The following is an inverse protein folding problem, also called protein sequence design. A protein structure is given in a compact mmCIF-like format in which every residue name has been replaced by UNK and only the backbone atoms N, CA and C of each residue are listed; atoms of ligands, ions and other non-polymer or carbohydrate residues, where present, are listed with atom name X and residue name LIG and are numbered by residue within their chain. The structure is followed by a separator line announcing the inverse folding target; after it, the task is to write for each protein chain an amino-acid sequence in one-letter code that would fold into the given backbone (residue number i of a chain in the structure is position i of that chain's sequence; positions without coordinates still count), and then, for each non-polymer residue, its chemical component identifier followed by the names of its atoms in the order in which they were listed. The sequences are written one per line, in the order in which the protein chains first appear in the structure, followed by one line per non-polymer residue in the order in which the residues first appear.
data_IF_714291245074
#
_entry.id   IF_714291245074
#
_cell.length_a   1.000
_cell.length_b   1.000
_cell.length_c   1.000
_cell.angle_alpha   90.00
_cell.angle_beta   90.00
_cell.angle_gamma   90.00
#
_symmetry.space_group_name_H-M   'P 1'
#
loop_
_entity.id
_entity.type
_entity.pdbx_description
1 polymer ?
#
# COMPACT_ATOMS: atom_id res chain seq x y z
N UNK A 1 4.56 -10.36 -55.46
CA UNK A 1 2.98 -9.47 -54.82
C UNK A 1 3.41 -9.75 -52.96
N UNK A 2 4.51 -9.65 -52.62
CA UNK A 2 4.84 -10.57 -51.06
C UNK A 2 3.78 -9.53 -49.72
N UNK A 3 3.58 -10.48 -49.05
CA UNK A 3 2.23 -9.75 -47.84
C UNK A 3 3.01 -8.95 -47.00
N UNK A 4 2.88 -7.65 -46.62
CA UNK A 4 3.20 -6.96 -45.79
C UNK A 4 2.99 -7.73 -44.30
N UNK A 5 4.30 -7.54 -43.92
CA UNK A 5 4.25 -8.43 -42.21
C UNK A 5 3.78 -6.74 -41.53
N UNK A 6 3.17 -6.69 -40.25
CA UNK A 6 2.79 -5.99 -39.62
C UNK A 6 4.11 -5.91 -38.28
N UNK A 7 4.30 -4.02 -38.66
CA UNK A 7 5.72 -3.97 -38.00
C UNK A 7 5.00 -4.14 -35.97
N UNK A 8 6.56 -5.01 -35.23
CA UNK A 8 6.27 -5.89 -34.24
C UNK A 8 6.70 -4.02 -33.37
N UNK A 9 5.80 -3.58 -32.75
CA UNK A 9 5.64 -2.92 -32.03
C UNK A 9 7.00 -2.95 -30.35
N UNK A 10 8.01 -2.80 -30.42
CA UNK A 10 9.24 -2.91 -29.27
C UNK A 10 8.27 -2.81 -28.16
N UNK A 11 8.99 -3.31 -26.99
CA UNK A 11 8.11 -2.96 -25.57
C UNK A 11 8.45 -1.37 -25.44
N UNK A 12 7.85 -0.49 -25.44
CA UNK A 12 8.23 1.29 -24.71
C UNK A 12 9.08 1.55 -23.32
N UNK A 13 9.18 -0.35 -22.62
CA UNK A 13 10.29 0.00 -21.27
C UNK A 13 11.64 -0.05 -21.38
N UNK A 14 12.38 0.35 -21.12
CA UNK A 14 13.71 0.13 -21.41
C UNK A 14 14.25 -0.94 -20.20
N UNK A 15 14.56 -2.09 -21.10
CA UNK A 15 15.25 -3.34 -20.41
C UNK A 15 16.51 -3.14 -19.69
N UNK A 16 15.94 -3.01 -18.64
CA UNK A 16 17.56 -3.15 -17.43
C UNK A 16 18.29 -4.14 -17.40
N UNK A 17 19.73 -3.81 -17.81
CA UNK A 17 21.00 -4.64 -18.32
C UNK A 17 21.02 -5.31 -16.81
N UNK A 18 21.77 -6.42 -17.08
CA UNK A 18 21.85 -8.02 -16.29
C UNK A 18 22.48 -7.50 -14.56
N UNK A 19 23.25 -6.04 -15.10
CA UNK A 19 24.11 -5.49 -13.96
C UNK A 19 23.43 -4.47 -12.75
N UNK A 20 22.21 -3.83 -13.38
CA UNK A 20 21.57 -3.18 -12.68
C UNK A 20 20.75 -4.52 -11.25
N UNK A 21 19.85 -5.55 -12.11
CA UNK A 21 19.37 -6.72 -11.40
C UNK A 21 20.55 -7.48 -10.80
N UNK A 22 21.19 -7.70 -11.21
CA UNK A 22 22.56 -7.71 -9.82
C UNK A 22 23.07 -7.23 -8.46
N UNK A 23 23.39 -5.74 -8.79
CA UNK A 23 23.59 -4.55 -8.00
C UNK A 23 22.39 -4.76 -6.83
N UNK A 24 21.12 -4.71 -7.12
CA UNK A 24 19.99 -4.43 -6.74
C UNK A 24 19.66 -5.82 -5.51
N UNK A 25 19.86 -7.25 -6.30
CA UNK A 25 19.91 -8.38 -5.55
C UNK A 25 21.12 -8.64 -3.88
N UNK A 26 22.03 -7.44 -4.15
CA UNK A 26 23.24 -7.93 -3.15
C UNK A 26 22.32 -6.92 -2.23
N UNK A 27 22.11 -5.75 -2.36
CA UNK A 27 21.54 -4.14 -1.63
C UNK A 27 20.51 -4.75 -1.00
N UNK A 28 19.23 -5.36 -1.67
CA UNK A 28 18.16 -5.73 -1.17
C UNK A 28 19.02 -7.19 0.22
N UNK A 29 20.02 -7.78 0.00
CA UNK A 29 20.10 -9.15 0.85
C UNK A 29 20.89 -8.19 2.09
N UNK A 30 21.43 -7.22 2.04
CA UNK A 30 22.12 -6.31 3.04
C UNK A 30 20.74 -5.74 3.99
N UNK A 31 19.71 -5.11 3.12
CA UNK A 31 19.07 -4.78 3.99
C UNK A 31 17.85 -5.82 4.53
N UNK A 32 17.74 -6.75 4.23
CA UNK A 32 17.30 -7.96 4.90
C UNK A 32 17.68 -8.34 6.06
N UNK A 33 19.28 -7.83 5.98
CA UNK A 33 20.06 -8.18 7.20
C UNK A 33 20.06 -6.90 8.25
N UNK A 34 20.15 -5.68 8.09
CA UNK A 34 19.84 -4.75 8.65
C UNK A 34 18.33 -4.39 9.71
N UNK A 35 16.91 -5.23 8.40
CA UNK A 35 15.98 -4.83 9.23
C UNK A 35 15.67 -6.25 10.06
N UNK A 36 16.51 -7.19 10.32
CA UNK A 36 16.51 -7.96 11.41
C UNK A 36 17.55 -7.62 12.06
N UNK A 37 18.25 -7.09 12.37
CA UNK A 37 19.35 -6.85 13.36
C UNK A 37 18.59 -4.99 14.16
N UNK A 38 17.73 -4.91 13.29
CA UNK A 38 16.79 -3.43 14.46
C UNK A 38 15.83 -4.15 14.80
N UNK A 39 15.50 -5.40 14.45
CA UNK A 39 14.25 -5.67 15.14
C UNK A 39 14.49 -6.34 16.10
N UNK A 40 16.16 -6.91 16.45
CA UNK A 40 16.55 -7.83 17.34
C UNK A 40 16.84 -6.76 18.67
N UNK A 41 17.09 -5.68 18.02
CA UNK A 41 17.73 -4.38 19.13
C UNK A 41 16.44 -3.77 20.16
N UNK A 42 15.22 -4.25 19.87
CA UNK A 42 14.30 -3.44 20.15
C UNK A 42 13.43 -4.25 21.29
N UNK A 43 13.86 -5.39 21.39
CA UNK A 43 13.10 -6.40 22.36
C UNK A 43 14.57 -6.45 23.26
N UNK A 44 14.52 -5.58 24.67
CA UNK A 44 14.67 -5.34 26.18
C UNK A 44 15.06 -4.28 26.51
N UNK A 45 14.08 -3.39 27.36
CA UNK A 45 14.06 -2.72 28.61
C UNK A 45 12.94 -2.55 29.24
N UNK A 46 12.66 -3.58 30.39
CA UNK A 46 11.43 -3.22 31.41
C UNK A 46 11.71 -1.84 32.50
N UNK A 47 11.57 -0.88 32.18
CA UNK A 47 11.74 0.66 32.94
C UNK A 47 10.49 0.26 33.85
N UNK A 48 10.74 0.12 35.31
CA UNK A 48 10.22 0.34 36.36
C UNK A 48 9.93 1.47 36.96
N UNK A 49 8.91 2.25 37.13
CA UNK A 49 8.76 3.71 38.00
C UNK A 49 6.90 4.34 37.60
N UNK A 50 6.30 4.29 38.08
CA UNK A 50 5.14 4.89 38.74
C UNK A 50 5.41 6.00 38.99
N UNK A 51 5.05 7.15 38.87
CA UNK A 51 4.74 7.98 39.77
C UNK A 51 2.97 8.43 39.57
N UNK A 52 2.81 8.75 40.52
CA UNK A 52 1.05 9.24 41.13
C UNK A 52 0.66 10.40 40.27
N UNK A 53 -0.61 10.85 39.74
CA UNK A 53 -0.92 11.91 39.40
C UNK A 53 -2.62 11.79 39.80
N UNK A 54 -2.45 13.01 40.21
CA UNK A 54 -4.30 13.61 40.40
C UNK A 54 -5.08 13.75 39.69
N UNK A 55 -5.85 13.66 39.82
CA UNK A 55 -7.52 14.04 39.44
C UNK A 55 -7.27 14.84 38.25
N UNK A 56 -7.59 14.86 37.46
CA UNK A 56 -8.11 16.29 36.13
C UNK A 56 -9.37 15.89 35.88
N UNK A 57 -10.26 16.45 36.14
CA UNK A 57 -11.59 17.05 35.23
C UNK A 57 -11.88 16.55 33.69
N UNK A 58 -12.78 16.36 33.42
CA UNK A 58 -13.28 15.79 32.42
C UNK A 58 -13.44 17.25 31.15
N UNK A 59 -13.66 17.42 30.03
CA UNK A 59 -13.81 18.86 29.56
C UNK A 59 -14.80 17.43 28.14
N UNK A 60 -16.13 18.00 27.73
CA UNK A 60 -17.04 17.37 26.83
C UNK A 60 -16.46 17.73 25.53
N UNK A 61 -17.02 17.06 24.55
CA UNK A 61 -16.29 16.90 23.13
C UNK A 61 -15.89 15.64 22.50
N UNK A 62 -17.04 15.11 21.96
CA UNK A 62 -17.01 14.16 21.38
C UNK A 62 -16.40 14.27 19.89
N UNK A 63 -15.74 14.77 19.41
CA UNK A 63 -15.30 14.59 18.05
C UNK A 63 -14.12 14.77 18.01
N UNK A 64 -13.47 15.67 19.05
CA UNK A 64 -11.78 15.73 19.17
C UNK A 64 -11.07 13.87 19.48
N UNK A 65 -11.97 12.80 19.84
CA UNK A 65 -11.13 11.73 20.52
C UNK A 65 -11.00 10.36 18.75
N UNK A 66 -11.99 11.04 18.22
CA UNK A 66 -11.92 9.91 16.63
C UNK A 66 -11.15 10.36 15.90
N UNK A 67 -10.61 11.51 15.56
CA UNK A 67 -9.25 12.42 15.26
C UNK A 67 -7.92 11.85 15.46
N UNK A 68 -8.26 11.92 16.73
CA UNK A 68 -6.47 11.53 17.27
C UNK A 68 -6.46 10.18 17.62
N UNK A 69 -7.07 8.97 17.57
CA UNK A 69 -7.32 8.05 17.60
C UNK A 69 -6.74 7.57 16.08
N UNK A 70 -7.43 7.84 14.98
CA UNK A 70 -7.34 7.93 13.56
C UNK A 70 -6.09 8.47 13.27
N UNK A 71 -5.64 9.15 13.46
CA UNK A 71 -3.77 9.76 13.38
C UNK A 71 -3.03 9.15 14.20
N UNK A 72 -3.19 8.61 14.98
CA UNK A 72 -2.52 7.60 15.54
C UNK A 72 -1.79 5.97 15.10
N UNK A 73 -3.37 6.17 14.09
CA UNK A 73 -3.62 4.45 13.38
C UNK A 73 -2.69 4.64 11.79
N UNK A 74 -2.61 6.14 11.73
CA UNK A 74 -1.78 6.30 10.24
C UNK A 74 -0.07 6.05 10.73
N UNK A 75 0.27 6.43 11.56
CA UNK A 75 1.67 6.38 11.91
C UNK A 75 1.79 4.88 12.22
N UNK A 76 0.91 3.88 12.68
CA UNK A 76 1.21 2.71 13.12
C UNK A 76 1.24 1.59 11.36
N UNK A 77 1.23 2.06 10.76
CA UNK A 77 1.76 1.33 9.03
C UNK A 77 3.01 2.58 8.70
N UNK A 78 3.58 0.72 8.53
CA UNK A 78 4.86 1.83 7.42
C UNK A 78 4.98 2.49 6.56
N UNK A 79 5.74 4.14 6.58
CA UNK A 79 5.50 4.96 5.74
C UNK A 79 6.87 4.76 4.86
N UNK A 80 6.83 5.16 3.43
CA UNK A 80 7.74 5.31 2.51
C UNK A 80 7.91 6.78 1.80
N UNK A 81 8.93 7.35 2.33
CA UNK A 81 9.13 8.53 2.45
C UNK A 81 9.79 9.43 0.78
N UNK A 82 9.76 8.13 0.27
CA UNK A 82 10.69 8.90 -1.23
C UNK A 82 10.34 7.52 -1.74
N UNK A 83 10.36 8.13 -3.73
CA UNK A 83 10.20 7.06 -4.88
C UNK A 83 11.47 5.69 -4.62
N UNK A 84 12.70 5.89 -4.06
CA UNK A 84 13.37 4.51 -4.38
C UNK A 84 13.09 3.70 -3.10
N UNK A 85 12.05 4.04 -1.38
CA UNK A 85 11.73 3.46 -0.41
C UNK A 85 10.57 2.52 -1.62
N UNK A 86 9.81 3.38 -2.35
CA UNK A 86 8.81 2.82 -2.58
C UNK A 86 8.67 1.73 -3.70
N UNK A 87 9.66 2.10 -4.46
CA UNK A 87 10.09 1.00 -5.55
C UNK A 87 11.26 -0.73 -4.73
N UNK A 88 11.75 0.36 -3.81
CA UNK A 88 12.16 -1.26 -3.09
C UNK A 88 11.22 -2.40 -2.57
N UNK A 89 10.51 -1.36 -2.03
CA UNK A 89 9.13 -1.72 -1.50
C UNK A 89 8.24 -2.99 -2.07
N UNK A 90 8.21 -2.77 -3.33
CA UNK A 90 7.21 -3.16 -4.61
C UNK A 90 8.59 -4.03 -4.81
N UNK A 91 9.70 -4.11 -5.07
CA UNK A 91 10.80 -5.20 -5.59
C UNK A 91 10.93 -6.16 -4.76
N UNK A 92 11.05 -6.17 -3.06
CA UNK A 92 11.62 -7.18 -2.58
C UNK A 92 10.53 -7.63 -2.27
N UNK A 93 9.20 -7.56 -2.39
CA UNK A 93 8.07 -8.83 -2.39
C UNK A 93 8.19 -9.56 -3.32
N UNK A 94 8.45 -10.70 -2.73
CA UNK A 94 8.13 -12.13 -4.49
C UNK A 94 6.82 -12.87 -4.02
N UNK A 95 6.60 -13.33 -2.54
CA UNK A 95 5.81 -13.85 -2.52
C UNK A 95 3.93 -13.09 -1.92
N UNK A 96 3.90 -12.06 -1.74
CA UNK A 96 2.55 -10.93 -0.78
C UNK A 96 3.11 -10.02 -1.80
N UNK A 97 0.97 -9.16 -1.86
CA UNK A 97 0.81 -8.20 -2.36
C UNK A 97 1.37 -7.18 -1.86
N UNK A 98 2.07 -6.52 -2.36
CA UNK A 98 2.02 -4.87 -1.85
C UNK A 98 0.77 -3.81 -2.21
N UNK A 99 0.61 -3.53 -0.83
CA UNK A 99 -0.96 -2.59 -0.79
C UNK A 99 -0.43 -1.39 -0.30
N UNK A 100 -0.28 -0.75 -1.53
CA UNK A 100 -0.02 0.80 -1.23
C UNK A 100 -0.62 1.99 -1.09
N UNK A 101 -1.13 2.95 0.03
CA UNK A 101 -2.18 4.09 0.03
C UNK A 101 -1.42 5.05 -0.44
N UNK A 102 -1.89 5.52 -1.14
CA UNK A 102 -1.33 6.92 -1.79
C UNK A 102 -2.23 8.35 -0.93
N UNK A 103 -1.79 9.20 -1.00
CA UNK A 103 -2.16 10.67 -0.05
C UNK A 103 -1.87 11.41 1.20
N UNK A 104 -2.53 12.05 1.83
CA UNK A 104 -2.51 12.90 2.93
C UNK A 104 -2.95 12.12 4.09
N UNK A 105 -1.74 12.03 5.27
CA UNK A 105 -2.11 11.72 6.56
C UNK A 105 -3.52 11.97 7.09
N UNK A 106 -3.24 13.48 7.05
CA UNK A 106 -4.33 14.44 7.55
C UNK A 106 -5.13 14.58 6.83
N UNK A 107 -5.96 14.10 5.56
CA UNK A 107 -7.09 13.77 5.25
C UNK A 107 -7.83 13.25 5.91
N UNK A 108 -9.16 13.22 5.76
CA UNK A 108 -10.02 12.29 6.47
C UNK A 108 -10.82 11.33 5.48
N UNK A 109 -10.60 11.29 4.48
CA UNK A 109 -10.95 10.17 3.50
C UNK A 109 -9.67 9.37 3.56
N UNK A 110 -8.38 9.53 3.50
CA UNK A 110 -7.18 8.61 4.15
C UNK A 110 -7.34 8.08 5.58
N UNK A 111 -7.61 8.96 6.13
CA UNK A 111 -7.44 8.41 7.82
C UNK A 111 -8.63 7.01 7.92
N UNK A 112 -10.06 7.61 7.49
CA UNK A 112 -10.67 6.65 7.63
C UNK A 112 -10.11 5.30 6.26
N UNK A 113 -9.70 5.30 5.68
CA UNK A 113 -8.82 4.30 4.96
C UNK A 113 -7.69 3.39 5.88
N UNK A 114 -7.20 4.14 6.34
CA UNK A 114 -6.03 3.71 7.09
C UNK A 114 -6.29 2.93 8.33
N UNK A 115 -7.51 3.48 9.36
CA UNK A 115 -8.20 3.05 9.71
C UNK A 115 -8.36 1.15 9.59
N UNK A 116 -9.20 0.96 8.64
CA UNK A 116 -9.09 -0.33 8.25
C UNK A 116 -7.64 -0.82 7.70
N UNK A 117 -6.99 -0.62 6.83
CA UNK A 117 -5.90 -0.97 6.68
C UNK A 117 -5.42 -1.62 7.52
N UNK A 118 -5.00 -0.71 8.60
CA UNK A 118 -4.25 -0.98 10.12
C UNK A 118 -4.99 -2.31 10.52
N UNK A 119 -6.43 -2.11 10.69
CA UNK A 119 -7.57 -3.27 11.30
C UNK A 119 -7.20 -4.57 10.69
N UNK A 120 -7.15 -4.73 9.58
CA UNK A 120 -6.55 -5.62 8.62
C UNK A 120 -4.98 -6.17 8.98
N UNK A 121 -4.25 -5.07 8.88
CA UNK A 121 -2.96 -5.65 8.49
C UNK A 121 -2.35 -7.20 8.91
N UNK A 122 -2.39 -7.26 10.36
CA UNK A 122 -2.48 -8.96 10.94
C UNK A 122 -3.07 -9.83 10.08
N UNK A 123 -4.05 -9.56 10.10
CA UNK A 123 -5.10 -10.75 8.99
C UNK A 123 -4.82 -10.90 7.74
N UNK A 124 -3.88 -10.35 7.05
CA UNK A 124 -3.52 -10.08 5.34
C UNK A 124 -2.54 -10.31 5.70
N UNK A 125 -1.27 -10.34 6.81
CA UNK A 125 0.34 -10.60 6.79
C UNK A 125 0.67 -11.24 6.35
N UNK A 126 0.37 -12.75 6.21
CA UNK A 126 1.04 -14.01 5.55
C UNK A 126 0.85 -13.57 3.92
N UNK A 127 0.08 -12.70 3.28
CA UNK A 127 0.10 -12.57 1.76
C UNK A 127 0.22 -11.38 1.43
N UNK A 128 0.00 -10.16 2.35
CA UNK A 128 0.24 -9.16 2.00
C UNK A 128 1.17 -8.00 2.79
N UNK A 129 0.86 -6.88 2.45
CA UNK A 129 1.99 -5.99 3.05
C UNK A 129 1.39 -4.76 2.96
N UNK A 130 1.22 -3.69 3.70
CA UNK A 130 0.49 -2.96 3.52
C UNK A 130 1.64 -1.71 3.91
N UNK A 131 1.51 -0.82 2.98
CA UNK A 131 2.59 0.55 3.46
C UNK A 131 1.62 2.04 2.86
N UNK A 132 2.19 2.99 3.66
CA UNK A 132 1.59 4.44 3.60
C UNK A 132 2.65 5.40 2.52
N UNK A 133 2.16 5.95 1.80
CA UNK A 133 2.66 7.02 0.99
C UNK A 133 1.70 8.31 1.18
N UNK A 134 3.07 9.53 1.38
CA UNK A 134 2.67 10.89 1.15
C UNK A 134 2.56 11.06 -0.44
N UNK A 135 1.62 11.61 -0.86
CA UNK A 135 1.97 12.21 -2.18
C UNK A 135 2.68 13.67 -2.44
N UNK A 136 3.01 14.48 -1.44
CA UNK A 136 3.87 15.56 -1.27
C UNK A 136 5.06 15.09 -1.27
N UNK A 137 5.62 14.36 -0.08
CA UNK A 137 7.22 13.72 -0.22
C UNK A 137 7.56 13.08 -1.29
N UNK A 138 6.45 12.05 -1.78
CA UNK A 138 7.06 11.19 -2.85
C UNK A 138 5.55 11.69 -4.23
N UNK A 139 5.99 12.97 -5.07
CA UNK A 139 5.77 13.55 -5.86
C UNK A 139 6.11 12.14 -7.63
N UNK A 140 6.91 11.38 -7.65
CA UNK A 140 7.27 10.71 -8.78
C UNK A 140 6.36 9.80 -9.23
N UNK A 141 5.28 9.48 -8.62
CA UNK A 141 4.14 8.59 -8.79
C UNK A 141 3.17 9.39 -9.58
N UNK A 142 2.80 10.73 -8.62
CA UNK A 142 1.70 11.66 -8.83
C UNK A 142 0.64 11.44 -10.38
N UNK A 143 2.07 12.10 -11.30
CA UNK A 143 1.58 11.84 -12.74
C UNK A 143 1.25 10.63 -13.50
N UNK A 144 2.37 9.71 -13.31
CA UNK A 144 2.56 8.46 -13.44
C UNK A 144 0.89 7.48 -13.27
N UNK A 145 0.86 7.34 -11.92
CA UNK A 145 -0.52 7.10 -11.81
C UNK A 145 -1.73 7.87 -11.58
N UNK A 146 -1.94 9.34 -12.21
CA UNK A 146 -3.20 10.03 -11.61
C UNK A 146 -2.91 10.06 -10.54
N UNK A 147 -2.43 10.52 -9.66
CA UNK A 147 -3.04 10.19 -8.32
C UNK A 147 -3.43 11.96 -7.65
N UNK A 148 -4.73 11.95 -7.99
CA UNK A 148 -5.21 13.49 -7.91
C UNK A 148 -6.29 13.40 -7.01
N UNK A 149 -6.88 11.84 -6.99
CA UNK A 149 -7.81 11.43 -5.85
C UNK A 149 -7.29 11.95 -4.35
N UNK A 150 -8.14 12.53 -3.33
CA UNK A 150 -7.73 12.70 -2.02
C UNK A 150 -6.95 11.39 -1.33
N UNK A 151 -7.72 9.66 -1.83
CA UNK A 151 -6.97 8.96 -1.13
C UNK A 151 -7.09 7.81 -2.36
N UNK A 152 -5.94 6.98 -2.69
CA UNK A 152 -5.91 6.25 -3.57
C UNK A 152 -4.84 5.07 -3.37
N UNK A 153 -5.50 3.50 -3.62
CA UNK A 153 -5.19 2.02 -2.93
C UNK A 153 -5.16 1.63 -4.53
N UNK A 154 -3.12 1.16 -4.41
CA UNK A 154 -3.04 0.32 -5.20
C UNK A 154 -2.26 -1.08 -5.07
N UNK A 155 -2.25 -1.34 -6.18
CA UNK A 155 -1.66 -3.19 -5.79
C UNK A 155 -0.71 -3.58 -6.04
N UNK A 156 0.43 -4.10 -5.68
CA UNK A 156 1.82 -4.79 -6.75
C UNK A 156 1.85 -6.07 -6.20
N UNK A 157 2.36 -6.84 -7.18
CA UNK A 157 2.77 -8.71 -6.66
C UNK A 157 3.99 -8.45 -8.13
N UNK A 158 5.21 -9.22 -7.19
CA UNK A 158 6.43 -9.38 -8.26
C UNK A 158 6.82 -8.32 -9.51
N UNK A 159 6.89 -7.04 -8.95
CA UNK A 159 7.52 -5.94 -9.74
C UNK A 159 6.16 -5.44 -10.46
N UNK A 160 4.64 -6.04 -10.41
CA UNK A 160 3.83 -5.63 -11.43
C UNK A 160 2.92 -5.17 -10.84
N UNK A 161 2.32 -3.78 -11.77
CA UNK A 161 0.96 -3.21 -10.85
C UNK A 161 -0.44 -4.54 -11.35
N UNK A 162 -1.03 -4.74 -10.18
CA UNK A 162 -2.48 -5.33 -10.56
C UNK A 162 -3.93 -4.75 -10.52
N UNK A 163 -4.15 -4.99 -11.51
CA UNK A 163 -5.72 -4.33 -11.93
C UNK A 163 -6.35 -4.75 -11.45
N UNK A 164 -7.78 -4.44 -10.46
CA UNK A 164 -8.94 -4.75 -10.19
C UNK A 164 -9.80 -4.27 -10.50
N UNK A 165 -10.92 -5.20 -11.06
CA UNK A 165 -12.19 -4.09 -12.24
C UNK A 165 -13.12 -4.61 -10.76
N UNK A 166 -13.30 -2.99 -10.43
CA UNK A 166 -14.56 -3.20 -9.04
C UNK A 166 -16.00 -2.22 -9.69
N UNK A 167 -16.17 -3.04 -11.44
CA UNK A 167 -17.03 -2.46 -12.03
C UNK A 167 -17.58 -0.57 -11.45
N UNK A 168 -16.41 0.21 -11.32
CA UNK A 168 -16.51 1.45 -11.25
C UNK A 168 -16.19 2.17 -12.64
N UNK A 169 -15.66 1.46 -13.24
CA UNK A 169 -14.85 2.16 -14.54
C UNK A 169 -13.46 2.14 -14.60
N UNK A 170 -12.66 2.77 -13.04
CA UNK A 170 -11.41 2.65 -13.07
C UNK A 170 -10.56 1.09 -12.37
N UNK A 171 -10.01 0.62 -13.22
CA UNK A 171 -9.73 -0.85 -12.62
C UNK A 171 -8.43 -0.29 -12.19
N UNK A 172 -7.21 0.97 -12.32
CA UNK A 172 -6.34 0.43 -11.67
C UNK A 172 -6.16 0.91 -10.33
N UNK A 173 -7.00 1.64 -9.77
CA UNK A 173 -7.18 2.15 -8.44
C UNK A 173 -7.89 1.65 -7.67
N UNK A 174 -8.21 1.91 -6.18
CA UNK A 174 -9.20 2.17 -5.46
C UNK A 174 -9.24 3.61 -5.04
N UNK A 175 -10.22 4.42 -5.41
CA UNK A 175 -10.24 6.01 -5.13
C UNK A 175 -11.09 6.68 -3.95
N UNK A 176 -11.39 5.98 -3.42
CA UNK A 176 -12.31 6.01 -2.19
C UNK A 176 -11.92 5.25 -1.04
N UNK A 177 -12.41 6.16 0.35
CA UNK A 177 -12.64 5.27 2.29
C UNK A 177 -13.48 3.70 1.82
N UNK A 178 -12.62 2.87 1.60
CA UNK A 178 -13.91 1.57 2.08
C UNK A 178 -13.74 1.71 3.53
N UNK A 179 -14.87 1.27 4.15
CA UNK A 179 -15.45 1.45 5.28
C UNK A 179 -15.38 -0.07 6.01
N UNK A 180 -15.90 -1.05 5.19
CA UNK A 180 -15.68 -2.73 5.37
C UNK A 180 -14.29 -3.12 5.42
N UNK A 181 -14.12 -3.67 6.72
CA UNK A 181 -13.01 -4.50 6.55
C UNK A 181 -12.81 -5.84 5.96
N UNK A 182 -14.40 -6.21 6.19
CA UNK A 182 -14.37 -7.55 5.58
C UNK A 182 -13.76 -7.87 3.60
N UNK A 183 -14.78 -6.56 3.15
CA UNK A 183 -14.42 -6.26 2.34
C UNK A 183 -12.89 -6.15 1.67
N UNK A 184 -12.50 -5.50 2.02
CA UNK A 184 -11.02 -5.24 1.72
C UNK A 184 -9.67 -6.37 1.83
N UNK A 185 -10.40 -7.04 3.01
CA UNK A 185 -9.56 -8.02 2.80
C UNK A 185 -9.75 -9.20 1.93
N UNK A 186 -11.29 -9.44 1.14
CA UNK A 186 -11.69 -10.20 0.46
C UNK A 186 -11.18 -9.70 -0.97
N UNK A 187 -10.70 -8.51 -1.10
CA UNK A 187 -10.50 -7.43 -2.45
C UNK A 187 -8.70 -8.16 -1.95
N UNK A 188 -8.28 -7.93 -1.40
CA UNK A 188 -6.42 -8.65 -1.12
C UNK A 188 -6.54 -9.65 -1.65
N UNK A 189 -7.37 -10.58 -1.02
CA UNK A 189 -6.74 -11.87 -0.89
C UNK A 189 -7.66 -12.23 -2.84
N UNK A 190 -8.43 -12.14 -3.33
CA UNK A 190 -9.12 -11.86 -4.82
C UNK A 190 -7.58 -11.35 -5.47
N UNK A 191 -7.15 -10.08 -5.70
CA UNK A 191 -5.69 -9.72 -6.15
C UNK A 191 -4.60 -10.70 -5.49
N UNK A 192 -4.17 -11.39 -4.73
CA UNK A 192 -3.10 -12.17 -4.45
C UNK A 192 -3.33 -13.84 -5.31
N UNK A 193 -4.73 -13.83 -5.36
CA UNK A 193 -5.32 -15.19 -6.15
C UNK A 193 -5.06 -14.75 -6.97
N UNK A 194 -5.31 -13.94 -7.88
CA UNK A 194 -4.98 -13.66 -9.43
C UNK A 194 -3.53 -13.68 -9.62
N UNK A 195 -2.90 -12.89 -9.10
CA UNK A 195 -1.90 -12.44 -9.36
C UNK A 195 -0.94 -13.87 -9.39
N UNK A 196 -0.85 -14.49 -8.28
CA UNK A 196 -0.11 -16.35 -7.85
C UNK A 196 -0.17 -16.75 -9.87
N UNK A 197 -2.18 -16.56 -9.84
CA UNK A 197 -2.10 -17.30 -11.46
C UNK A 197 -1.35 -16.20 -12.60
N UNK A 198 -0.80 -15.63 -12.17
CA UNK A 198 0.12 -14.53 -13.48
C UNK A 198 -0.85 -13.66 -13.59
N UNK A 199 -2.04 -13.24 -13.24
CA UNK A 199 -3.58 -12.73 -13.86
C UNK A 199 -2.73 -10.92 -13.45
N UNK A 200 -2.78 -10.13 -14.39
CA UNK A 200 -2.93 -9.05 -14.17
C UNK A 200 -3.93 -7.82 -13.87
N UNK A 201 -4.70 -8.39 -14.40
CA UNK A 201 -6.55 -7.98 -14.09
C UNK A 201 -7.21 -8.81 -13.05
N UNK A 202 -7.83 -8.69 -12.08
CA UNK A 202 -8.59 -9.29 -11.42
C UNK A 202 -9.86 -9.05 -11.16
N UNK A 203 -11.38 -9.99 -11.17
CA UNK A 203 -12.60 -9.27 -10.69
C UNK A 203 -12.74 -8.93 -9.39
N UNK A 204 -13.29 -7.78 -8.80
CA UNK A 204 -13.83 -7.90 -7.58
C UNK A 204 -14.67 -9.11 -7.02
N UNK A 205 -14.58 -9.66 -5.74
CA UNK A 205 -16.28 -10.25 -5.08
C UNK A 205 -17.53 -9.57 -5.40
N UNK A 206 -17.04 -8.37 -4.87
CA UNK A 206 -18.75 -7.36 -5.02
C UNK A 206 -17.92 -6.41 -5.66
N UNK A 207 -19.77 -6.09 -6.78
CA UNK A 207 -19.67 -4.71 -7.35
C UNK A 207 -19.97 -3.55 -6.66
N UNK A 208 -19.08 -2.76 -7.20
CA UNK A 208 -19.44 -1.02 -6.48
C UNK A 208 -19.83 -0.38 -7.51
N UNK A 209 -20.14 -0.23 -9.04
CA UNK A 209 -20.76 0.29 -9.66
C UNK A 209 -21.67 1.18 -9.27
N UNK A 210 -23.01 0.91 -8.48
CA UNK A 210 -24.20 0.92 -7.95
C UNK A 210 -23.52 2.49 -6.97
N UNK A 211 -22.53 2.33 -6.01
CA UNK A 211 -22.20 3.55 -5.34
C UNK A 211 -20.97 4.32 -5.24
N UNK A 212 -20.00 3.74 -6.32
CA UNK A 212 -19.00 4.54 -6.68
C UNK A 212 -19.03 4.44 -8.16
N UNK A 213 -19.37 5.42 -9.08
CA UNK A 213 -18.82 5.54 -10.77
C UNK A 213 -17.91 6.81 -10.79
N UNK A 214 -16.98 6.33 -11.86
CA UNK A 214 -15.91 7.19 -12.19
C UNK A 214 -16.41 8.31 -13.44
#
# INVERSE_FOLDING_TARGET
MDPLTPPTLAPWWPTQTAEVAAGVRLRVAAWKRLVAVVAATQGGEAVRGAPHFGTFRKPLGRSGVVGAVALRMSYMLPHLHNGWQVDQAILSEEDRVVVIRFGHDWDPTCMKMDEVLYSIAEKVKNFAVIYLVDITEVPDFNKMYELYDPCTVMFFFRNKHIMIDLGTGNNNKINWAMEDKQEMIDIIETVYRGARKGRGLVVSPKDYSTKYRY
#
